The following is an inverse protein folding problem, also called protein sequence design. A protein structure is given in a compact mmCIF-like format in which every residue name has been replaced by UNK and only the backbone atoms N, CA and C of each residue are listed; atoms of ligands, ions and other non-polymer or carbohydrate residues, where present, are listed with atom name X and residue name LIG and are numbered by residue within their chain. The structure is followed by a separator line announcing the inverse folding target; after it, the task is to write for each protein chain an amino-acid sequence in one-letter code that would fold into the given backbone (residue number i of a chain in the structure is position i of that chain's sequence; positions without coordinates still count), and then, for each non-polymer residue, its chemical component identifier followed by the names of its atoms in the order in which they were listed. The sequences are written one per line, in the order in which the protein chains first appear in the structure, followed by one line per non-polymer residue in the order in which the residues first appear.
data_IF_733464561047
#
_entry.id   IF_733464561047
#
_cell.length_a   1.000
_cell.length_b   1.000
_cell.length_c   1.000
_cell.angle_alpha   90.00
_cell.angle_beta   90.00
_cell.angle_gamma   90.00
#
_symmetry.space_group_name_H-M   'P 1'
#
loop_
_entity.id
_entity.type
_entity.pdbx_description
1 polymer ?
#
# COMPACT_ATOMS: atom_id res chain seq x y z
N UNK A 1 -16.70 -0.48 11.32
CA UNK A 1 -16.90 0.14 9.73
C UNK A 1 -17.64 -0.72 9.33
N UNK A 2 -17.84 0.22 7.97
CA UNK A 2 -19.22 -0.29 6.83
C UNK A 2 -18.31 -0.13 5.34
N UNK A 3 -17.72 -1.17 4.82
CA UNK A 3 -16.81 -0.30 3.57
C UNK A 3 -18.21 -0.09 2.95
N UNK A 4 -18.33 0.90 1.60
CA UNK A 4 -19.68 0.52 0.46
C UNK A 4 -18.93 -0.69 -0.45
N UNK A 5 -20.55 -0.91 -1.65
CA UNK A 5 -19.93 -2.18 -2.25
C UNK A 5 -18.41 -1.92 -3.06
N UNK A 6 -17.81 -1.31 -3.54
CA UNK A 6 -17.24 -1.04 -4.62
C UNK A 6 -15.26 -1.21 -3.49
N UNK A 7 -15.39 -0.81 -2.52
CA UNK A 7 -14.50 -0.72 -1.46
C UNK A 7 -14.37 -2.29 -1.13
N UNK A 8 -15.53 -2.85 -0.72
CA UNK A 8 -15.79 -4.37 -0.44
C UNK A 8 -15.19 -5.08 -1.88
N UNK A 9 -15.61 -5.30 -2.68
CA UNK A 9 -15.44 -5.39 -4.33
C UNK A 9 -13.96 -5.64 -4.39
N UNK A 10 -13.02 -4.37 -3.81
CA UNK A 10 -11.95 -3.98 -4.12
C UNK A 10 -11.04 -5.22 -3.21
N UNK A 11 -11.40 -5.04 -1.80
CA UNK A 11 -10.79 -5.70 -1.00
C UNK A 11 -10.55 -7.41 -1.53
N UNK A 12 -11.99 -7.58 -1.88
CA UNK A 12 -12.30 -9.23 -2.15
C UNK A 12 -11.41 -9.70 -3.24
N UNK A 13 -10.94 -9.10 -3.99
CA UNK A 13 -10.10 -9.14 -5.01
C UNK A 13 -8.57 -9.15 -4.83
N UNK A 14 -8.50 -8.56 -3.62
CA UNK A 14 -7.13 -8.50 -3.00
C UNK A 14 -6.73 -9.88 -2.47
N UNK A 15 -7.92 -10.32 -1.04
CA UNK A 15 -7.82 -11.17 -0.68
C UNK A 15 -7.54 -12.57 -1.64
N UNK A 16 -8.86 -12.26 -2.87
CA UNK A 16 -8.21 -13.34 -3.38
C UNK A 16 -6.92 -14.13 -4.12
N UNK A 17 -6.28 -12.76 -4.56
CA UNK A 17 -4.83 -12.51 -5.01
C UNK A 17 -3.90 -13.13 -4.04
N UNK A 18 -4.20 -13.08 -2.69
CA UNK A 18 -3.08 -13.25 -2.06
C UNK A 18 -3.71 -14.67 -2.04
N UNK A 19 -4.86 -15.25 -1.63
CA UNK A 19 -4.72 -16.87 -1.25
C UNK A 19 -4.62 -17.58 -2.67
N UNK A 20 -4.99 -16.83 -3.60
CA UNK A 20 -4.71 -17.73 -4.88
C UNK A 20 -4.04 -17.72 -6.16
N UNK A 21 -2.63 -16.85 -5.60
CA UNK A 21 -1.53 -16.49 -6.53
C UNK A 21 -0.33 -15.56 -6.05
N UNK A 22 0.60 -15.42 -6.49
CA UNK A 22 1.73 -14.92 -6.12
C UNK A 22 2.11 -13.51 -6.90
N UNK A 23 1.32 -13.23 -7.89
CA UNK A 23 1.19 -11.96 -8.58
C UNK A 23 0.67 -11.03 -7.57
N UNK A 24 0.86 -9.74 -8.22
CA UNK A 24 1.09 -8.25 -7.40
C UNK A 24 0.20 -7.54 -8.11
N UNK A 25 -0.82 -7.10 -7.84
CA UNK A 25 -1.92 -6.25 -8.08
C UNK A 25 -1.96 -4.49 -7.42
N UNK A 26 -2.57 -3.36 -8.53
CA UNK A 26 -3.41 -2.60 -7.94
C UNK A 26 -4.54 -2.37 -7.98
N UNK A 27 -5.04 -1.24 -7.28
CA UNK A 27 -6.45 -0.71 -7.21
C UNK A 27 -6.47 0.71 -7.72
N UNK A 28 -7.31 1.22 -8.88
CA UNK A 28 -7.53 2.54 -9.16
C UNK A 28 -8.92 3.09 -8.77
N UNK A 29 -8.37 4.11 -7.68
CA UNK A 29 -9.91 4.15 -7.42
C UNK A 29 -9.50 5.99 -7.40
N UNK A 30 -10.59 6.69 -7.67
CA UNK A 30 -10.36 8.00 -7.88
C UNK A 30 -10.37 8.36 -6.38
N UNK A 31 -9.90 9.88 -6.47
CA UNK A 31 -9.67 11.18 -5.21
C UNK A 31 -10.84 10.95 -4.48
N UNK A 32 -11.32 10.81 -3.10
CA UNK A 32 -12.41 10.69 -2.29
C UNK A 32 -13.67 9.47 -2.15
N UNK A 33 -12.57 8.30 -2.99
CA UNK A 33 -13.09 7.32 -2.98
C UNK A 33 -13.01 6.43 -1.66
N UNK A 34 -12.17 7.50 -0.50
CA UNK A 34 -12.15 6.22 0.71
C UNK A 34 -10.66 5.60 0.48
N UNK A 35 -9.53 5.74 -0.53
CA UNK A 35 -8.69 4.55 -0.76
C UNK A 35 -7.68 4.20 0.77
N UNK A 36 -7.07 5.07 1.31
CA UNK A 36 -7.13 4.58 2.61
C UNK A 36 -7.27 4.24 3.65
N UNK A 37 -8.97 4.43 3.89
CA UNK A 37 -9.56 3.36 4.48
C UNK A 37 -10.00 1.66 3.86
N UNK A 38 -9.88 2.00 2.75
CA UNK A 38 -9.54 0.31 2.14
C UNK A 38 -8.87 -0.44 2.41
N UNK A 39 -7.85 0.13 1.87
CA UNK A 39 -6.07 -0.23 1.62
C UNK A 39 -5.87 -0.82 3.32
N UNK A 40 -6.25 0.48 4.30
CA UNK A 40 -6.01 -0.26 5.41
C UNK A 40 -7.00 -1.54 5.92
N UNK A 41 -8.06 -1.66 5.93
CA UNK A 41 -9.20 -2.88 5.64
C UNK A 41 -8.30 -4.06 5.24
N UNK A 42 -8.17 -4.06 4.01
CA UNK A 42 -7.25 -4.76 3.02
C UNK A 42 -5.80 -5.39 4.31
N UNK A 43 -5.43 -4.63 4.83
CA UNK A 43 -4.47 -4.96 5.36
C UNK A 43 -4.84 -5.58 6.28
N UNK A 44 -5.41 -5.06 7.56
CA UNK A 44 -6.65 -6.13 7.98
C UNK A 44 -6.82 -7.30 7.93
N UNK A 45 -7.46 -7.81 7.11
CA UNK A 45 -8.03 -8.84 6.49
C UNK A 45 -6.74 -9.77 5.65
N UNK A 46 -6.00 -8.96 5.62
CA UNK A 46 -4.68 -10.02 4.87
C UNK A 46 -3.77 -9.95 6.15
N UNK A 47 -3.65 -9.51 7.24
CA UNK A 47 -2.52 -10.22 8.66
C UNK A 47 -3.42 -11.30 9.30
N UNK A 48 -5.14 -11.75 8.86
CA UNK A 48 -6.01 -12.55 9.48
C UNK A 48 -5.77 -13.90 8.59
N UNK A 49 -4.78 -14.06 7.49
CA UNK A 49 -4.80 -15.10 6.87
C UNK A 49 -3.52 -15.77 7.40
N UNK A 50 -3.30 -17.32 7.52
CA UNK A 50 -2.40 -17.71 8.40
C UNK A 50 -1.48 -18.22 7.46
N UNK A 51 -1.62 -18.11 6.43
CA UNK A 51 -0.43 -18.33 5.52
C UNK A 51 0.79 -16.55 5.13
N UNK A 52 -0.21 -15.50 6.21
CA UNK A 52 0.64 -14.74 5.92
C UNK A 52 1.78 -13.72 7.35
N UNK A 53 2.85 -14.51 6.92
CA UNK A 53 3.36 -13.37 8.00
C UNK A 53 3.31 -12.03 8.59
N UNK A 54 3.46 -11.13 7.52
CA UNK A 54 4.09 -9.78 7.99
C UNK A 54 2.90 -9.19 6.83
N UNK A 55 1.90 -7.85 7.44
CA UNK A 55 1.22 -7.16 6.36
C UNK A 55 2.12 -5.78 6.79
N UNK A 56 2.95 -4.94 5.67
CA UNK A 56 3.54 -4.08 5.79
C UNK A 56 2.29 -3.06 5.08
N UNK A 57 1.70 -1.82 6.04
CA UNK A 57 0.92 -1.12 5.14
C UNK A 57 2.14 0.40 5.37
N UNK A 58 2.24 0.74 3.62
CA UNK A 58 3.73 1.91 3.50
C UNK A 58 3.08 2.73 3.07
N UNK A 59 3.22 4.31 3.91
CA UNK A 59 2.44 5.36 2.94
C UNK A 59 3.77 6.14 2.66
N UNK A 60 3.23 7.27 1.46
CA UNK A 60 4.36 8.45 2.08
C UNK A 60 4.40 9.13 3.49
N UNK A 61 5.99 9.58 3.28
CA UNK A 61 6.15 10.61 4.29
C UNK A 61 5.15 11.04 5.04
N UNK A 62 4.97 12.49 3.40
CA UNK A 62 3.81 13.40 3.73
C UNK A 62 2.63 13.12 3.97
N UNK A 63 2.04 12.05 3.84
CA UNK A 63 0.80 11.05 4.16
C UNK A 63 0.62 11.23 5.75
N UNK A 64 1.71 11.04 6.18
CA UNK A 64 2.08 10.39 7.51
C UNK A 64 1.80 11.40 8.37
N UNK A 65 0.71 12.45 8.74
CA UNK A 65 0.37 13.63 9.33
C UNK A 65 0.20 13.11 11.32
N UNK A 66 0.52 13.96 11.71
CA UNK A 66 -0.40 13.80 13.34
C UNK A 66 -2.31 13.38 13.16
N UNK A 67 -2.84 13.67 12.00
CA UNK A 67 -4.22 13.56 11.98
C UNK A 67 -4.05 11.60 11.71
N UNK A 68 -3.66 11.51 10.46
CA UNK A 68 -3.54 10.40 9.89
C UNK A 68 -2.84 9.02 10.40
N UNK A 69 -2.03 9.79 11.47
CA UNK A 69 -0.99 8.53 12.54
C UNK A 69 -2.34 8.39 13.32
N UNK A 70 -2.95 9.38 14.42
CA UNK A 70 -3.89 8.84 14.85
C UNK A 70 -4.99 8.13 14.70
N UNK A 71 -5.58 8.52 13.52
CA UNK A 71 -6.71 7.27 12.82
C UNK A 71 -5.58 6.20 12.46
N UNK A 72 -4.78 6.14 11.94
CA UNK A 72 -4.08 4.46 12.45
C UNK A 72 -3.77 4.03 13.13
N UNK A 73 -3.37 4.72 14.40
CA UNK A 73 -3.13 4.07 15.68
C UNK A 73 -4.81 3.49 16.72
N UNK A 74 -5.84 4.35 16.14
CA UNK A 74 -7.10 4.05 16.34
C UNK A 74 -7.65 3.02 15.96
N UNK A 75 -7.46 2.34 14.53
CA UNK A 75 -7.50 1.44 13.58
C UNK A 75 -6.96 0.00 14.14
N UNK A 76 -5.50 0.47 14.59
CA UNK A 76 -4.56 -0.75 14.74
C UNK A 76 -3.70 -0.23 15.92
N UNK A 77 -4.15 -0.62 17.72
CA UNK A 77 -2.98 0.22 18.78
C UNK A 77 -1.46 -0.31 18.45
N UNK A 78 -1.02 0.64 18.52
CA UNK A 78 0.46 0.35 18.25
C UNK A 78 1.34 -0.40 17.13
N UNK A 79 0.24 0.17 15.96
CA UNK A 79 1.41 -0.30 14.44
C UNK A 79 1.83 0.80 14.08
N UNK A 80 1.39 2.15 14.50
CA UNK A 80 2.20 3.61 13.95
C UNK A 80 3.26 3.72 14.61
N UNK A 81 4.28 3.45 13.77
CA UNK A 81 5.68 4.05 14.14
C UNK A 81 5.66 5.48 13.94
N UNK A 82 5.54 6.31 14.88
CA UNK A 82 5.16 7.59 15.05
C UNK A 82 6.86 8.29 15.04
N UNK A 83 7.94 7.36 15.03
CA UNK A 83 9.60 7.88 14.97
C UNK A 83 10.18 7.87 13.91
N UNK A 84 11.07 8.84 13.28
CA UNK A 84 11.94 8.83 12.07
C UNK A 84 12.80 7.95 11.98
N UNK A 85 12.92 6.92 13.08
CA UNK A 85 13.98 6.29 13.56
C UNK A 85 13.97 4.66 12.35
N UNK A 86 14.43 4.58 11.48
CA UNK A 86 14.45 2.72 11.16
C UNK A 86 14.85 1.95 12.24
N UNK A 87 15.47 2.25 13.33
CA UNK A 87 15.52 0.78 14.40
C UNK A 87 14.13 0.45 14.80
N UNK A 88 13.18 1.38 15.02
CA UNK A 88 11.62 0.87 15.13
C UNK A 88 10.97 0.45 14.39
N UNK A 89 11.23 0.53 12.93
CA UNK A 89 11.29 -0.32 12.17
C UNK A 89 11.57 -1.78 12.30
N UNK A 90 13.30 -1.66 12.40
CA UNK A 90 13.76 -3.29 12.41
C UNK A 90 13.27 -3.88 13.91
N UNK A 91 13.09 -3.07 14.55
CA UNK A 91 12.32 -3.91 15.89
C UNK A 91 11.10 -4.50 15.53
N UNK A 92 9.83 -3.60 14.79
CA UNK A 92 8.58 -4.19 14.78
C UNK A 92 8.45 -5.36 13.92
N UNK A 93 9.46 -5.53 12.62
CA UNK A 93 9.88 -6.46 11.62
C UNK A 93 9.90 -7.87 12.53
N UNK A 94 10.44 -7.66 13.89
CA UNK A 94 10.81 -8.65 14.67
C UNK A 94 9.60 -9.55 15.72
N UNK A 95 8.80 -8.44 15.80
CA UNK A 95 7.91 -8.75 17.12
C UNK A 95 6.76 -9.44 16.38
N UNK A 96 5.72 -9.83 17.74
CA UNK A 96 4.90 -10.66 17.22
C UNK A 96 3.76 -9.79 16.44
N UNK A 97 3.47 -8.77 16.46
CA UNK A 97 2.67 -7.81 15.63
C UNK A 97 2.42 -8.29 14.35
N UNK A 98 1.37 -8.44 13.38
CA UNK A 98 1.26 -8.63 11.96
C UNK A 98 1.16 -7.50 11.12
N UNK A 99 0.69 -6.72 11.54
CA UNK A 99 0.58 -5.35 11.57
C UNK A 99 1.43 -4.34 11.41
N UNK A 100 2.14 -3.68 10.19
CA UNK A 100 3.35 -2.94 10.41
C UNK A 100 3.37 -1.33 9.38
N UNK A 101 2.73 -0.20 10.29
CA UNK A 101 2.25 0.89 9.42
C UNK A 101 3.98 1.66 8.98
N UNK A 102 4.35 2.07 8.13
CA UNK A 102 5.88 2.69 7.99
C UNK A 102 5.44 3.79 6.56
N UNK A 103 7.05 4.25 6.42
CA UNK A 103 7.53 4.77 5.35
C UNK A 103 8.31 4.26 4.17
N UNK A 104 7.25 4.28 3.16
CA UNK A 104 8.78 3.50 1.73
C UNK A 104 9.94 4.34 2.00
N UNK A 105 10.47 5.34 2.72
CA UNK A 105 11.61 5.81 2.94
C UNK A 105 12.57 5.21 4.16
N UNK A 106 11.68 4.62 4.90
CA UNK A 106 12.25 4.13 6.34
C UNK A 106 12.23 2.48 5.91
N UNK A 107 11.54 1.98 5.00
CA UNK A 107 11.66 0.80 4.21
C UNK A 107 12.58 0.77 3.91
N UNK A 108 13.24 1.59 2.86
CA UNK A 108 14.10 1.84 1.60
C UNK A 108 15.69 1.66 2.61
N UNK A 109 15.50 2.51 3.74
CA UNK A 109 16.77 2.59 4.17
C UNK A 109 16.91 1.33 5.09
N UNK A 110 15.77 0.96 5.40
CA UNK A 110 16.11 -0.81 6.44
C UNK A 110 16.63 -1.41 5.35
N UNK A 111 16.43 -1.33 4.15
CA UNK A 111 16.85 -2.47 3.24
C UNK A 111 18.01 -2.10 2.44
N UNK A 112 18.10 -0.69 2.55
CA UNK A 112 19.92 -0.11 1.62
C UNK A 112 20.90 -0.51 2.58
N UNK A 113 21.02 -0.05 3.92
CA UNK A 113 21.83 0.16 4.61
C UNK A 113 22.32 -1.17 5.30
N UNK A 114 23.32 -1.44 5.14
CA UNK A 114 23.75 -2.63 5.91
C UNK A 114 23.93 -3.11 7.08
N UNK A 115 24.18 -1.90 7.75
CA UNK A 115 23.60 -1.60 9.52
C UNK A 115 22.17 -2.44 10.11
N UNK A 116 21.18 -2.23 8.84
CA UNK A 116 19.68 -2.63 9.18
C UNK A 116 20.11 -3.62 8.38
N UNK A 117 20.13 -3.93 7.33
CA UNK A 117 19.33 -4.90 6.49
C UNK A 117 20.18 -6.41 6.93
N UNK A 118 21.35 -6.30 7.44
CA UNK A 118 21.59 -7.93 8.40
C UNK A 118 20.82 -8.33 9.45
N UNK A 119 20.31 -6.99 10.00
CA UNK A 119 19.58 -7.03 11.26
C UNK A 119 18.09 -7.93 10.77
N UNK A 120 17.66 -7.59 9.62
CA UNK A 120 16.17 -8.06 9.25
C UNK A 120 16.67 -9.40 8.04
N UNK A 121 17.44 -9.79 7.67
CA UNK A 121 18.10 -11.06 7.25
C UNK A 121 16.83 -12.00 6.85
N UNK A 122 17.03 -12.34 8.47
CA UNK A 122 16.44 -13.72 9.16
C UNK A 122 15.00 -13.72 8.49
N UNK A 123 14.20 -12.21 7.84
CA UNK A 123 13.08 -12.34 7.83
C UNK A 123 12.58 -11.93 5.82
N UNK A 124 13.72 -12.51 5.49
CA UNK A 124 13.74 -11.96 3.97
C UNK A 124 12.76 -12.92 3.03
N UNK A 125 12.92 -14.03 3.78
CA UNK A 125 12.02 -15.12 3.20
C UNK A 125 10.87 -15.28 3.80
N UNK A 126 10.19 -14.28 4.67
CA UNK A 126 8.67 -14.56 4.86
C UNK A 126 7.99 -14.11 4.26
N UNK A 127 6.51 -14.68 4.14
CA UNK A 127 5.35 -14.33 3.30
C UNK A 127 5.17 -13.09 3.94
N UNK A 128 4.96 -11.64 2.95
CA UNK A 128 4.71 -10.34 3.41
C UNK A 128 3.93 -10.27 2.26
N UNK A 129 2.84 -9.50 2.58
CA UNK A 129 1.97 -8.12 2.01
C UNK A 129 2.49 -6.91 2.51
N UNK A 130 3.02 -6.50 0.65
CA UNK A 130 3.06 -5.18 1.30
C UNK A 130 1.92 -3.72 0.66
N UNK A 131 1.07 -3.39 1.03
CA UNK A 131 0.44 -2.44 0.61
C UNK A 131 0.38 -0.73 0.62
N UNK A 132 0.72 -0.44 -0.59
CA UNK A 132 0.89 0.95 -0.82
C UNK A 132 -0.32 1.93 -1.41
N UNK A 133 -0.20 2.66 0.00
CA UNK A 133 -1.12 3.93 -0.24
C UNK A 133 -0.85 5.08 -1.46
N UNK A 134 -1.50 5.72 -2.04
CA UNK A 134 -0.88 6.80 -3.18
C UNK A 134 0.29 6.30 -4.07
N UNK A 135 0.38 5.23 -4.70
CA UNK A 135 1.36 4.32 -4.86
C UNK A 135 1.83 5.19 -5.93
N UNK A 136 1.44 6.19 -6.84
CA UNK A 136 1.91 7.09 -8.35
C UNK A 136 3.12 7.93 -7.60
N UNK A 137 3.29 7.94 -6.89
CA UNK A 137 4.10 9.46 -6.33
C UNK A 137 6.06 8.96 -6.63
N UNK A 138 6.34 10.05 -7.43
CA UNK A 138 7.60 9.72 -8.53
C UNK A 138 9.06 9.33 -7.43
N UNK A 139 9.25 8.83 -6.39
CA UNK A 139 10.27 7.36 -5.99
C UNK A 139 10.46 6.19 -5.46
N UNK A 140 8.76 6.02 -6.04
CA UNK A 140 8.58 4.39 -5.97
C UNK A 140 9.49 3.62 -6.72
N UNK A 141 10.21 4.17 -8.16
CA UNK A 141 10.78 3.06 -8.96
C UNK A 141 12.01 2.59 -8.54
N UNK A 142 12.80 2.95 -7.84
CA UNK A 142 14.28 2.61 -7.65
C UNK A 142 13.97 1.91 -6.11
N UNK A 143 13.49 2.52 -5.22
CA UNK A 143 13.02 2.15 -3.67
C UNK A 143 12.80 0.65 -3.51
N UNK A 144 11.24 0.30 -4.48
CA UNK A 144 11.09 -0.55 -5.19
C UNK A 144 11.94 -1.61 -5.04
N UNK A 145 12.25 -1.39 -6.30
CA UNK A 145 13.20 -2.32 -6.95
C UNK A 145 14.15 -2.92 -5.80
N UNK A 146 14.61 -2.42 -4.87
CA UNK A 146 15.39 -2.78 -3.56
C UNK A 146 14.97 -3.97 -2.86
N UNK A 147 13.72 -2.90 -2.37
CA UNK A 147 12.64 -3.64 -1.18
C UNK A 147 12.45 -5.19 -1.92
N UNK A 148 11.93 -5.26 -3.35
CA UNK A 148 11.87 -6.64 -3.32
C UNK A 148 12.87 -7.42 -4.11
N UNK A 149 13.72 -6.75 -4.41
CA UNK A 149 15.20 -8.09 -3.80
C UNK A 149 15.78 -8.64 -2.69
N UNK A 150 15.27 -7.59 -1.70
CA UNK A 150 15.29 -7.66 -0.02
C UNK A 150 14.55 -9.32 0.22
N UNK A 151 12.98 -8.64 0.34
CA UNK A 151 12.39 -9.53 0.49
C UNK A 151 11.59 -10.33 -0.80
N UNK A 152 12.22 -11.18 -0.83
CA UNK A 152 12.04 -12.50 -2.17
C UNK A 152 10.51 -13.05 -2.14
N UNK A 153 10.12 -13.14 -1.19
CA UNK A 153 8.64 -13.95 -1.17
C UNK A 153 7.70 -12.79 -0.60
N UNK A 154 8.03 -11.65 -0.99
CA UNK A 154 6.93 -10.61 -0.89
C UNK A 154 6.20 -10.24 -2.03
N UNK A 155 4.50 -10.12 -1.32
CA UNK A 155 3.40 -9.40 -2.76
C UNK A 155 3.01 -8.11 -2.73
N UNK A 156 3.04 -7.90 -3.20
CA UNK A 156 2.83 -5.85 -3.25
C UNK A 156 1.56 -5.54 -3.60
N UNK A 157 0.54 -4.83 -2.82
CA UNK A 157 -1.00 -4.11 -4.30
C UNK A 157 -0.83 -2.86 -3.77
N UNK A 158 -1.30 -1.94 -4.65
CA UNK A 158 -0.86 -0.54 -4.77
C UNK A 158 -2.43 0.00 -5.16
N UNK A 159 -2.68 1.24 -4.51
CA UNK A 159 -3.87 2.11 -4.44
C UNK A 159 -3.46 3.39 -5.03
N UNK A 160 -4.35 3.80 -5.83
CA UNK A 160 -3.94 4.90 -6.47
C UNK A 160 -5.09 5.45 -7.37
N UNK A 161 -4.94 6.52 -7.09
CA UNK A 161 -6.45 7.55 -7.88
C UNK A 161 -5.71 7.78 -9.61
N UNK A 162 -4.78 8.07 -9.59
CA UNK A 162 -3.88 8.56 -11.13
C UNK A 162 -2.93 7.64 -11.18
N UNK A 163 -3.18 6.38 -11.79
CA UNK A 163 -2.19 5.28 -12.30
C UNK A 163 -1.43 6.12 -13.11
N UNK A 164 0.09 5.59 -13.58
CA UNK A 164 0.92 6.10 -14.11
C UNK A 164 0.66 5.11 -15.10
N UNK A 165 0.75 5.72 -16.62
CA UNK A 165 0.64 4.93 -17.92
C UNK A 165 1.68 5.51 -18.84
N UNK A 166 2.17 4.76 -19.96
CA UNK A 166 3.51 5.14 -20.86
C UNK A 166 3.20 6.24 -21.66
N UNK A 167 2.03 7.22 -21.39
CA UNK A 167 2.31 8.62 -21.90
C UNK A 167 2.80 9.45 -20.95
N UNK A 168 2.64 9.16 -19.21
CA UNK A 168 3.17 10.05 -18.42
C UNK A 168 3.35 9.17 -17.49
N UNK A 169 4.86 8.28 -18.19
CA UNK A 169 5.69 7.74 -17.63
C UNK A 169 6.60 8.57 -16.98
N UNK A 170 7.27 9.24 -15.90
CA UNK A 170 8.09 9.90 -15.33
C UNK A 170 9.32 8.72 -15.29
N UNK A 171 10.79 8.21 -15.28
CA UNK A 171 11.58 7.67 -15.05
C UNK A 171 11.19 6.32 -15.81
N UNK A 172 10.87 6.19 -17.01
CA UNK A 172 10.02 4.81 -18.21
C UNK A 172 9.53 3.65 -17.12
N UNK A 173 8.71 3.90 -15.65
CA UNK A 173 7.64 2.95 -15.43
C UNK A 173 6.31 3.42 -14.96
N UNK A 174 5.99 2.47 -14.95
CA UNK A 174 4.48 2.95 -15.55
C UNK A 174 4.14 2.17 -14.15
N UNK A 175 2.42 2.24 -13.34
CA UNK A 175 1.87 1.64 -12.42
C UNK A 175 1.84 0.08 -12.72
N UNK A 176 1.28 -0.28 -13.55
CA UNK A 176 1.45 -1.69 -14.28
C UNK A 176 2.59 -2.68 -14.26
N UNK A 177 3.40 -1.79 -14.54
CA UNK A 177 5.42 -2.60 -14.66
C UNK A 177 5.48 -2.61 -13.41
N UNK A 178 5.34 -1.90 -12.35
CA UNK A 178 5.33 -2.09 -10.63
C UNK A 178 4.59 -3.09 -9.95
N UNK A 179 3.18 -2.64 -9.96
CA UNK A 179 2.26 -3.68 -9.63
C UNK A 179 1.87 -4.79 -9.92
N UNK A 180 1.95 -4.64 -11.68
CA UNK A 180 1.61 -5.60 -12.13
C UNK A 180 -0.56 -4.97 -12.56
N UNK A 181 -0.89 -6.02 -12.73
CA UNK A 181 -2.58 -6.07 -13.27
C UNK A 181 -2.99 -5.14 -12.87
N UNK A 182 -4.65 -4.20 -12.94
CA UNK A 182 -5.54 -3.35 -12.14
C UNK A 182 -6.54 -4.73 -11.95
N UNK A 183 -6.86 -4.41 -10.68
CA UNK A 183 -7.74 -5.83 -9.78
C UNK A 183 -9.14 -5.35 -9.79
N UNK A 184 -9.30 -3.99 -9.84
CA UNK A 184 -10.54 -3.22 -9.93
C UNK A 184 -10.39 -1.65 -10.03
N UNK A 185 -11.35 -1.12 -10.29
CA UNK A 185 -11.45 0.30 -10.66
C UNK A 185 -12.86 0.91 -10.23
N UNK A 186 -12.42 2.33 -9.55
CA UNK A 186 -13.80 2.89 -9.33
C UNK A 186 -13.73 4.42 -9.37
N UNK A 187 -14.02 4.77 -10.40
CA UNK A 187 -13.46 5.93 -11.59
C UNK A 187 -14.35 6.95 -11.08
N UNK A 188 -14.02 8.39 -11.57
CA UNK A 188 -14.88 9.55 -11.05
C UNK A 188 -16.34 9.27 -11.60
N UNK A 189 -16.34 8.87 -12.70
CA UNK A 189 -18.07 8.37 -13.50
C UNK A 189 -18.72 7.58 -12.60
N UNK A 190 -17.87 6.53 -12.24
CA UNK A 190 -18.68 5.67 -11.49
C UNK A 190 -19.42 6.24 -9.86
N UNK A 191 -18.21 7.20 -9.23
CA UNK A 191 -18.44 7.98 -8.13
C UNK A 191 -19.71 9.08 -8.25
N UNK A 192 -19.77 9.72 -9.72
CA UNK A 192 -21.09 10.48 -9.82
C UNK A 192 -22.23 9.62 -10.24
N UNK A 193 -22.28 8.47 -10.91
CA UNK A 193 -23.06 7.59 -10.87
C UNK A 193 -23.52 6.92 -9.55
N UNK A 194 -22.87 6.98 -8.78
CA UNK A 194 -23.21 6.59 -7.63
C UNK A 194 -23.24 8.06 -6.16
N UNK A 195 -23.77 8.90 -6.43
CA UNK A 195 -23.95 10.23 -5.77
C UNK A 195 -22.60 10.23 -5.04
N UNK A 196 -21.71 9.83 -5.10
CA UNK A 196 -20.48 10.13 -3.99
C UNK A 196 -19.65 11.12 -4.20
N UNK A 197 -19.89 11.53 -5.64
CA UNK A 197 -19.35 13.30 -6.25
C UNK A 197 -20.32 13.95 -6.81
N UNK A 198 -20.32 15.04 -6.28
CA UNK A 198 -21.06 16.06 -6.69
C UNK A 198 -20.73 15.58 -8.36
N UNK A 199 -21.69 15.94 -9.88
CA UNK A 199 -21.58 16.09 -11.23
C UNK A 199 -21.05 17.57 -11.64
N UNK A 200 -20.40 17.90 -12.32
CA UNK A 200 -19.37 18.94 -12.97
C UNK A 200 -20.03 18.77 -14.44
N UNK A 201 -20.22 20.37 -15.02
CA UNK A 201 -20.18 21.00 -15.97
C UNK A 201 -18.98 21.24 -16.45
N UNK A 202 -18.49 20.96 -17.88
CA UNK A 202 -17.33 21.73 -18.46
C UNK A 202 -17.67 22.80 -19.73
N UNK A 203 -17.61 23.87 -19.25
CA UNK A 203 -18.17 24.62 -19.85
C UNK A 203 -16.75 25.39 -20.75
N UNK A 204 -16.54 25.59 -22.28
CA UNK A 204 -15.59 25.59 -23.17
C UNK A 204 -15.75 26.75 -23.65
N UNK A 205 -15.04 28.17 -23.30
CA UNK A 205 -15.07 29.67 -23.81
C UNK A 205 -14.12 29.90 -25.20
#
# INVERSE_FOLDING_TARGET
MVLRPYQFYAVEKILDRVQNSNDNGYIWHTTGAGKTLTSFKTAQLVSELDDVDKVMFVVDRHDLDTQTQSEYEAFEPGAVDGTDNTDELVKRLHSNSKIIITTIQKLNAAVSKIWYSSKIDSICHSRIVMIFDECHRSHFGESHKKIMQFFDNAQIFGFTGTPIFTENAVDGHTTKEVFGNCLHRYLIKDAIADENVLGFLVEYY
#
